data_IF_514596052639
#
_entry.id   IF_514596052639
#
_cell.length_a   1.000
_cell.length_b   1.000
_cell.length_c   1.000
_cell.angle_alpha   90.00
_cell.angle_beta   90.00
_cell.angle_gamma   90.00
#
_symmetry.space_group_name_H-M   'P 1'
#
loop_
_entity.id
_entity.type
_entity.pdbx_description
1 polymer ?
#
# COMPACT_ATOMS: atom_id res chain seq x y z
N UNK A 1 -12.63 -21.22 -4.29
CA UNK A 1 -11.83 -20.43 -2.98
C UNK A 1 -11.45 -19.30 -3.62
N UNK A 2 -12.01 -17.91 -2.67
CA UNK A 2 -11.64 -16.70 -3.69
C UNK A 2 -10.18 -16.60 -2.70
N UNK A 3 -8.90 -16.57 -3.42
CA UNK A 3 -7.79 -16.26 -2.99
C UNK A 3 -7.91 -14.54 -2.50
N UNK A 4 -7.54 -14.50 -0.92
CA UNK A 4 -7.65 -12.89 -1.04
C UNK A 4 -6.76 -12.06 -1.91
N UNK A 5 -7.45 -10.96 -2.55
CA UNK A 5 -6.90 -10.32 -4.03
C UNK A 5 -5.55 -9.37 -3.00
N UNK A 6 -4.57 -9.60 -3.63
CA UNK A 6 -3.27 -8.40 -2.96
C UNK A 6 -3.68 -7.25 -2.55
N UNK A 7 -3.60 -6.48 -1.80
CA UNK A 7 -4.15 -4.93 -1.42
C UNK A 7 -3.17 -4.65 -1.37
N UNK A 8 -2.78 -3.16 -2.19
CA UNK A 8 -1.27 -2.17 -1.89
C UNK A 8 -1.56 -1.12 -1.72
N UNK A 9 -1.09 -0.04 -0.54
CA UNK A 9 -0.96 1.05 -0.20
C UNK A 9 -0.24 1.72 -0.72
N UNK A 10 -0.22 2.71 -1.54
CA UNK A 10 0.47 3.39 -2.73
C UNK A 10 0.86 5.08 -2.64
N UNK A 11 1.97 5.59 -2.30
CA UNK A 11 2.02 7.04 -2.34
C UNK A 11 3.06 7.63 -3.58
N UNK A 12 2.78 8.54 -4.14
CA UNK A 12 3.50 8.94 -5.08
C UNK A 12 4.97 9.75 -4.58
N UNK A 13 6.09 9.55 -5.14
CA UNK A 13 7.60 9.95 -4.61
C UNK A 13 7.88 9.77 -3.20
N UNK A 14 7.37 7.87 -2.56
CA UNK A 14 8.03 7.35 -1.40
C UNK A 14 8.64 6.06 -2.63
N UNK A 15 9.05 5.37 -1.54
CA UNK A 15 9.07 3.62 -1.48
C UNK A 15 8.61 2.40 -2.15
N UNK A 16 7.18 3.03 -1.39
CA UNK A 16 6.17 2.00 -2.46
C UNK A 16 5.76 1.85 -3.52
N UNK A 17 6.41 2.55 -4.22
CA UNK A 17 7.15 2.50 -6.01
C UNK A 17 7.65 0.87 -5.92
N UNK A 18 8.60 0.59 -5.42
CA UNK A 18 9.53 -0.57 -5.27
C UNK A 18 8.55 -1.73 -5.68
N UNK A 19 7.58 -1.64 -4.60
CA UNK A 19 6.34 -2.52 -4.47
C UNK A 19 5.88 -3.23 -5.93
N UNK A 20 4.98 -1.65 -6.09
CA UNK A 20 4.03 -1.26 -7.37
C UNK A 20 4.79 -2.39 -8.60
N UNK A 21 6.34 -1.36 -8.80
CA UNK A 21 6.98 -2.10 -9.99
C UNK A 21 7.05 -3.66 -9.81
N UNK A 22 7.48 -4.48 -8.70
CA UNK A 22 7.60 -5.91 -8.58
C UNK A 22 6.71 -6.50 -9.07
N UNK A 23 5.44 -5.99 -8.65
CA UNK A 23 3.65 -6.11 -8.99
C UNK A 23 3.28 -6.40 -10.31
N UNK A 24 3.90 -5.24 -10.98
CA UNK A 24 3.53 -5.15 -12.74
C UNK A 24 4.21 -5.98 -13.31
N UNK A 25 6.03 -5.96 -12.55
CA UNK A 25 6.68 -6.94 -13.81
C UNK A 25 6.23 -8.44 -13.73
N UNK A 26 5.45 -9.13 -12.22
CA UNK A 26 5.06 -9.96 -12.32
C UNK A 26 3.65 -10.36 -12.66
N UNK A 27 3.26 -9.53 -13.23
CA UNK A 27 1.99 -9.72 -13.65
C UNK A 27 0.60 -10.20 -12.52
N UNK A 28 1.41 -9.91 -11.35
CA UNK A 28 0.22 -10.19 -10.03
C UNK A 28 -0.81 -9.24 -10.17
N UNK A 29 -2.24 -10.11 -10.13
CA UNK A 29 -3.50 -9.29 -9.69
C UNK A 29 -3.39 -8.86 -8.34
N UNK A 30 -3.48 -7.18 -8.52
CA UNK A 30 -3.34 -6.65 -6.65
C UNK A 30 -4.54 -5.49 -7.24
N UNK A 31 -5.24 -5.07 -5.92
CA UNK A 31 -5.73 -3.67 -5.70
C UNK A 31 -4.86 -2.40 -5.43
N UNK A 32 -4.97 -1.15 -6.35
CA UNK A 32 -4.12 -0.19 -5.58
C UNK A 32 -4.89 0.60 -4.98
N UNK A 33 -4.48 0.85 -3.96
CA UNK A 33 -4.99 2.21 -2.74
C UNK A 33 -4.34 2.98 -2.94
N UNK A 34 -4.52 4.30 -3.37
CA UNK A 34 -3.82 5.62 -3.67
C UNK A 34 -3.54 6.04 -2.21
N UNK A 35 -2.97 6.33 -1.49
CA UNK A 35 -2.36 6.74 -0.29
C UNK A 35 -1.73 7.85 -0.37
N UNK A 36 -2.78 8.80 0.66
CA UNK A 36 -1.62 10.41 1.05
C UNK A 36 -1.31 10.32 2.49
N UNK A 37 0.18 10.30 2.17
CA UNK A 37 0.87 10.85 3.30
C UNK A 37 0.94 11.81 4.01
N UNK A 38 0.34 12.62 3.54
CA UNK A 38 -0.21 14.07 3.94
C UNK A 38 -1.29 14.46 4.80
N UNK A 39 -1.52 15.28 5.74
CA UNK A 39 -2.60 15.46 7.07
C UNK A 39 -2.49 14.31 7.83
N UNK A 40 -1.69 13.77 8.16
CA UNK A 40 -1.23 12.05 9.38
C UNK A 40 -2.39 11.33 9.15
N UNK A 41 -2.73 10.98 7.48
CA UNK A 41 -3.87 9.88 7.55
C UNK A 41 -3.24 8.49 7.76
N UNK A 42 -1.61 8.45 8.00
CA UNK A 42 -0.91 7.08 8.17
C UNK A 42 -0.41 7.05 9.56
N UNK A 43 -1.05 8.11 10.14
CA UNK A 43 -1.15 7.63 11.78
C UNK A 43 -2.61 7.48 12.37
N UNK A 44 -3.76 7.57 11.73
CA UNK A 44 -4.71 7.03 12.05
C UNK A 44 -5.17 6.03 12.70
N UNK A 45 -6.13 5.52 13.41
CA UNK A 45 -6.03 4.26 14.31
C UNK A 45 -5.60 2.65 13.31
N UNK A 46 -6.71 3.08 11.80
CA UNK A 46 -7.33 2.01 11.24
C UNK A 46 -6.05 1.66 10.35
N UNK A 47 -5.18 2.97 9.83
CA UNK A 47 -3.98 2.34 9.03
C UNK A 47 -2.68 2.04 9.67
N UNK A 48 -2.55 2.78 11.40
CA UNK A 48 -1.63 1.75 12.41
C UNK A 48 -2.21 0.10 12.21
N UNK A 49 -3.76 0.01 12.57
CA UNK A 49 -3.83 -1.28 12.92
C UNK A 49 -3.17 -2.42 11.66
N UNK A 50 -3.28 -1.34 10.20
CA UNK A 50 -2.25 -2.39 9.39
C UNK A 50 -0.47 -2.35 9.53
N UNK A 51 -0.24 -1.08 9.69
CA UNK A 51 0.94 -0.96 9.97
C UNK A 51 1.56 -0.26 11.24
N UNK A 52 1.76 -0.28 12.37
CA UNK A 52 2.09 0.29 13.51
C UNK A 52 3.02 1.08 13.35
N UNK A 53 4.30 0.79 12.26
CA UNK A 53 5.17 1.86 11.78
C UNK A 53 4.63 3.18 10.87
N UNK A 54 2.89 3.02 10.73
CA UNK A 54 2.26 4.02 9.42
C UNK A 54 3.34 4.32 8.30
N UNK A 55 3.65 3.20 7.52
CA UNK A 55 4.82 3.89 6.59
C UNK A 55 3.70 2.45 5.42
N UNK A 56 4.12 3.51 3.85
CA UNK A 56 3.93 2.56 2.81
C UNK A 56 5.23 1.66 1.98
N UNK A 57 4.88 1.04 1.56
CA UNK A 57 3.59 0.35 0.97
C UNK A 57 3.22 -0.43 2.46
#
# INVERSE_FOLDING_TARGET
MTDPTLELYYAPRTRSFTALWLLEELGQPYTLHAFSLEGDRHKQADFLALNPMGKVP
#
